data_IF_940259864985
#
_entry.id   IF_940259864985
#
_cell.length_a   1.000
_cell.length_b   1.000
_cell.length_c   1.000
_cell.angle_alpha   90.00
_cell.angle_beta   90.00
_cell.angle_gamma   90.00
#
_symmetry.space_group_name_H-M   'P 1'
#
loop_
_entity.id
_entity.type
_entity.pdbx_description
1 polymer ?
#
# COMPACT_ATOMS: atom_id res chain seq x y z
N UNK A 1 6.92 10.98 -34.78
CA UNK A 1 6.75 9.86 -33.90
C UNK A 1 6.51 10.31 -32.77
N UNK A 2 5.20 9.54 -32.52
CA UNK A 2 4.24 10.17 -31.67
C UNK A 2 4.61 8.66 -30.69
N UNK A 3 5.56 9.12 -29.53
CA UNK A 3 5.36 7.84 -28.35
C UNK A 3 3.99 7.52 -27.82
N UNK A 4 3.15 6.61 -27.94
CA UNK A 4 1.93 6.70 -27.49
C UNK A 4 2.01 5.96 -26.32
N UNK A 5 2.27 6.89 -25.22
CA UNK A 5 2.33 6.15 -23.92
C UNK A 5 0.86 5.29 -23.79
N UNK A 6 0.52 4.21 -23.81
CA UNK A 6 -0.48 3.58 -23.14
C UNK A 6 -0.91 3.82 -21.81
N UNK A 7 -1.83 5.03 -21.93
CA UNK A 7 -2.99 4.97 -20.77
C UNK A 7 -3.29 3.24 -20.87
N UNK A 8 -3.02 3.06 -20.23
CA UNK A 8 -4.01 1.57 -19.86
C UNK A 8 -4.57 2.44 -18.77
N UNK A 9 -6.38 2.25 -18.92
CA UNK A 9 -6.73 2.53 -18.00
C UNK A 9 -6.91 1.65 -17.08
N UNK A 10 -6.34 1.81 -15.87
CA UNK A 10 -6.64 0.74 -14.74
C UNK A 10 -8.18 1.09 -14.18
N UNK A 11 -8.51 -0.08 -14.13
CA UNK A 11 -9.96 0.04 -13.50
C UNK A 11 -9.74 0.77 -12.48
N UNK A 12 -10.31 1.63 -11.64
CA UNK A 12 -10.62 1.77 -10.43
C UNK A 12 -9.65 1.17 -9.27
N UNK A 13 -9.03 1.66 -8.45
CA UNK A 13 -8.03 0.81 -7.13
C UNK A 13 -8.51 0.69 -6.12
N UNK A 14 -9.19 -0.15 -5.42
CA UNK A 14 -9.56 0.15 -4.31
C UNK A 14 -8.46 0.09 -3.50
N UNK A 15 -8.27 1.22 -2.35
CA UNK A 15 -7.15 1.68 -1.77
C UNK A 15 -7.77 1.93 -0.18
N UNK A 16 -6.59 1.59 0.74
CA UNK A 16 -6.48 1.52 2.13
C UNK A 16 -5.36 2.46 2.71
N UNK A 17 -6.34 3.70 3.48
CA UNK A 17 -5.80 4.42 3.87
C UNK A 17 -5.78 4.14 5.41
N UNK A 18 -4.05 4.05 6.17
CA UNK A 18 -3.89 3.96 7.59
C UNK A 18 -3.08 5.08 8.02
N UNK A 19 -3.64 5.79 9.08
CA UNK A 19 -3.12 6.79 10.14
C UNK A 19 -2.72 6.82 10.93
N UNK A 20 -1.88 7.40 11.36
CA UNK A 20 -1.53 7.85 12.97
C UNK A 20 -1.60 8.73 13.61
N UNK A 21 -1.78 9.72 12.31
CA UNK A 21 -2.51 11.26 13.01
C UNK A 21 -3.47 11.74 12.99
N UNK A 22 -4.01 13.15 13.39
CA UNK A 22 -5.23 13.46 13.33
C UNK A 22 -5.81 13.58 12.15
N UNK A 23 -4.84 14.05 11.20
CA UNK A 23 -5.16 14.83 10.20
C UNK A 23 -4.32 14.26 8.47
N UNK A 24 -4.81 13.67 7.51
CA UNK A 24 -3.64 12.92 6.67
C UNK A 24 -3.30 13.86 6.35
N UNK A 25 -1.88 13.88 5.40
CA UNK A 25 -0.80 15.02 4.63
C UNK A 25 -1.55 14.79 3.13
N UNK A 26 -1.54 16.86 3.40
CA UNK A 26 -2.15 17.01 1.85
C UNK A 26 -2.04 15.76 0.44
N UNK A 27 -0.52 15.73 0.44
CA UNK A 27 0.19 14.97 -0.77
C UNK A 27 -0.18 13.50 -0.66
N UNK A 28 -0.77 12.98 0.62
CA UNK A 28 -1.61 11.94 0.07
C UNK A 28 -2.90 11.46 0.35
N UNK A 29 -3.53 12.46 0.35
CA UNK A 29 -5.30 13.08 -0.03
C UNK A 29 -5.11 13.26 -1.74
N UNK A 30 -4.41 14.02 -2.16
CA UNK A 30 -4.04 13.85 -3.05
C UNK A 30 -3.46 12.76 -3.72
N UNK A 31 -3.11 12.07 -3.61
CA UNK A 31 -2.38 10.46 -4.30
C UNK A 31 -3.55 9.64 -3.67
N UNK A 32 -4.81 9.82 -2.73
CA UNK A 32 -5.44 9.24 -2.69
C UNK A 32 -6.86 9.06 -3.89
N UNK A 33 -7.01 10.53 -4.46
CA UNK A 33 -7.68 11.16 -4.89
C UNK A 33 -7.45 10.16 -6.36
N UNK A 34 -5.89 10.34 -6.85
CA UNK A 34 -5.10 9.41 -7.91
C UNK A 34 -5.85 8.43 -8.20
N UNK A 35 -6.53 7.50 -7.65
CA UNK A 35 -7.02 6.27 -7.71
C UNK A 35 -8.17 5.97 -7.71
N UNK A 36 -9.15 6.96 -7.87
CA UNK A 36 -10.51 6.81 -7.71
C UNK A 36 -11.41 6.10 -7.20
N UNK A 37 -11.20 6.96 -5.74
CA UNK A 37 -12.33 7.32 -4.36
C UNK A 37 -13.13 5.82 -4.30
N UNK A 38 -12.42 4.61 -3.68
CA UNK A 38 -12.80 4.01 -2.29
C UNK A 38 -11.51 4.30 -1.48
N UNK A 39 -11.71 5.09 -0.74
CA UNK A 39 -10.55 5.13 0.20
C UNK A 39 -11.01 4.48 1.62
N UNK A 40 -10.46 3.49 1.95
CA UNK A 40 -10.84 2.93 3.25
C UNK A 40 -9.82 4.13 4.32
N UNK A 41 -10.20 4.98 5.42
CA UNK A 41 -9.33 5.84 6.26
C UNK A 41 -9.89 5.29 7.62
N UNK A 42 -8.40 4.56 8.07
CA UNK A 42 -8.02 4.34 9.51
C UNK A 42 -7.47 4.88 10.51
N UNK A 43 -7.86 5.02 11.32
CA UNK A 43 -6.69 6.13 12.17
C UNK A 43 -6.07 4.57 13.17
N UNK A 44 -5.19 4.05 12.96
CA UNK A 44 -4.44 3.09 14.00
C UNK A 44 -4.24 3.26 15.06
N UNK A 45 -4.18 4.49 15.54
CA UNK A 45 -4.05 4.91 16.59
C UNK A 45 -5.35 4.93 17.66
N UNK A 46 -6.41 4.95 17.07
CA UNK A 46 -7.67 5.33 17.68
C UNK A 46 -8.28 4.29 17.17
N UNK A 47 -8.06 3.18 17.24
CA UNK A 47 -9.06 1.74 16.64
C UNK A 47 -8.22 0.84 17.57
N UNK A 48 -9.67 0.80 18.73
CA UNK A 48 -8.82 -0.78 19.70
C UNK A 48 -9.34 -2.46 19.07
N UNK A 49 -10.07 -2.55 17.78
CA UNK A 49 -10.47 -2.85 17.05
C UNK A 49 -9.93 -2.95 15.48
N UNK A 50 -9.30 -3.38 14.75
CA UNK A 50 -9.00 -3.44 12.89
C UNK A 50 -9.68 -5.06 12.68
N UNK A 51 -10.87 -4.70 11.80
CA UNK A 51 -11.43 -5.79 10.94
C UNK A 51 -10.39 -6.27 9.73
N UNK A 52 -10.10 -7.59 10.40
CA UNK A 52 -8.91 -7.71 9.02
C UNK A 52 -9.94 -8.09 7.53
N UNK A 53 -11.06 -8.22 7.56
CA UNK A 53 -11.66 -8.32 6.53
C UNK A 53 -12.06 -7.24 5.23
N UNK A 54 -12.04 -5.82 6.19
CA UNK A 54 -12.21 -4.78 5.84
C UNK A 54 -10.72 -4.89 4.44
N UNK A 55 -9.49 -5.32 4.43
CA UNK A 55 -8.83 -4.73 3.37
C UNK A 55 -8.78 -6.40 2.63
N UNK A 56 -9.39 -7.01 2.37
CA UNK A 56 -9.87 -8.40 1.96
C UNK A 56 -9.24 -7.85 0.22
N UNK A 57 -10.07 -7.21 -0.35
CA UNK A 57 -10.84 -6.65 -1.47
C UNK A 57 -9.57 -5.62 -1.76
N UNK A 58 -8.53 -4.82 -0.93
CA UNK A 58 -7.71 -3.66 -1.23
C UNK A 58 -6.96 -4.28 -2.18
N UNK A 59 -6.66 -3.60 -3.27
CA UNK A 59 -5.33 -3.16 -4.50
C UNK A 59 -4.06 -2.59 -3.93
N UNK A 60 -4.40 -1.83 -3.12
CA UNK A 60 -3.22 -0.82 -2.54
C UNK A 60 -3.50 -0.57 -0.32
N UNK A 61 -2.53 -1.01 0.19
CA UNK A 61 -2.66 -0.31 1.47
C UNK A 61 -1.49 0.79 1.66
N UNK A 62 -1.87 2.01 1.78
CA UNK A 62 -0.88 3.18 1.96
C UNK A 62 -0.96 3.32 3.41
N UNK A 63 0.24 3.34 4.40
CA UNK A 63 0.51 4.08 5.73
C UNK A 63 0.82 5.21 5.74
N UNK A 64 0.63 6.28 6.91
CA UNK A 64 0.90 7.42 6.86
C UNK A 64 2.02 6.96 8.07
N UNK A 65 3.49 6.85 8.11
CA UNK A 65 4.17 7.00 9.18
C UNK A 65 5.06 7.88 9.42
N UNK A 66 4.31 9.01 9.77
CA UNK A 66 5.54 10.49 10.14
C UNK A 66 6.45 10.30 11.33
N UNK A 67 5.85 9.45 12.23
CA UNK A 67 6.68 9.59 13.59
C UNK A 67 6.94 7.91 13.49
N UNK A 68 7.57 7.78 14.59
CA UNK A 68 8.14 6.59 14.72
C UNK A 68 7.44 5.35 14.53
N UNK A 69 7.61 4.60 14.11
CA UNK A 69 6.67 3.08 13.94
C UNK A 69 6.88 2.52 15.71
N UNK A 70 5.60 3.19 16.19
CA UNK A 70 5.46 2.11 17.84
C UNK A 70 5.01 0.55 17.43
N UNK A 71 4.76 -0.19 18.77
CA UNK A 71 4.94 -1.59 18.58
C UNK A 71 3.46 -1.84 18.29
N UNK A 72 2.32 -0.62 18.74
CA UNK A 72 0.97 -0.66 18.07
C UNK A 72 0.83 -0.66 16.43
N UNK A 73 1.96 0.31 16.18
CA UNK A 73 1.50 0.35 14.51
C UNK A 73 1.91 -0.92 14.17
N UNK A 74 3.18 -1.67 14.08
CA UNK A 74 3.32 -3.26 14.34
C UNK A 74 2.42 -4.30 14.22
N UNK A 75 1.60 -3.88 15.50
CA UNK A 75 0.73 -4.96 15.86
C UNK A 75 -0.47 -4.91 14.59
N UNK A 76 -0.89 -3.78 14.26
CA UNK A 76 -1.68 -3.08 13.75
C UNK A 76 -1.43 -3.98 11.87
N UNK A 77 -0.25 -3.33 11.51
CA UNK A 77 0.05 -3.51 10.44
C UNK A 77 0.32 -5.47 10.36
N UNK A 78 0.90 -6.30 11.47
CA UNK A 78 0.72 -7.25 11.52
C UNK A 78 -1.08 -7.95 11.34
N UNK A 79 -1.67 -7.89 11.72
CA UNK A 79 -2.92 -7.34 11.87
C UNK A 79 -3.60 -7.75 10.28
N UNK A 80 -3.42 -6.55 9.87
CA UNK A 80 -3.58 -6.00 7.99
C UNK A 80 -3.12 -7.19 7.74
N UNK A 81 -1.87 -7.90 7.85
CA UNK A 81 -1.23 -8.78 6.94
C UNK A 81 -1.94 -9.84 7.42
N UNK A 82 -2.83 -10.39 8.33
CA UNK A 82 -3.05 -12.26 8.31
C UNK A 82 -5.05 -11.72 7.62
N UNK A 83 -5.52 -10.74 7.34
CA UNK A 83 -6.75 -10.43 6.42
C UNK A 83 -6.30 -10.09 4.58
N UNK A 84 -5.26 -9.29 4.41
CA UNK A 84 -4.69 -9.11 3.17
C UNK A 84 -3.60 -8.61 2.57
N UNK A 85 -3.21 -9.34 1.77
CA UNK A 85 -1.91 -9.79 0.53
C UNK A 85 -2.10 -8.68 -0.32
N UNK A 86 -2.50 -7.65 -0.53
CA UNK A 86 -2.64 -6.66 -0.77
C UNK A 86 -1.32 -5.26 -0.91
N UNK A 87 -0.04 -4.91 -1.62
CA UNK A 87 0.87 -4.10 -1.32
C UNK A 87 0.71 -2.90 -0.45
N UNK A 88 1.59 -3.17 0.35
CA UNK A 88 1.69 -1.54 1.80
C UNK A 88 2.86 -0.97 1.37
N UNK A 89 2.45 0.07 0.89
CA UNK A 89 3.46 1.38 1.07
C UNK A 89 3.40 2.14 1.79
N UNK A 90 4.37 2.26 2.78
CA UNK A 90 4.69 3.26 4.52
C UNK A 90 5.06 4.77 3.53
N UNK A 91 4.66 5.71 3.54
CA UNK A 91 4.72 7.27 3.36
C UNK A 91 5.38 7.53 4.42
N UNK A 92 6.58 8.26 4.44
CA UNK A 92 7.28 8.91 5.38
C UNK A 92 7.90 10.46 5.28
N UNK A 93 7.76 11.01 6.00
CA UNK A 93 8.28 12.53 5.90
C UNK A 93 9.70 13.03 5.44
N UNK A 94 10.48 11.92 5.03
CA UNK A 94 11.79 12.02 5.10
C UNK A 94 12.58 10.50 4.89
N UNK A 95 13.82 10.80 3.89
CA UNK A 95 13.94 9.36 3.64
C UNK A 95 15.42 8.94 4.47
N UNK A 96 15.08 8.44 5.65
CA UNK A 96 15.68 7.45 6.92
C UNK A 96 16.43 6.28 6.69
N UNK A 97 17.65 5.52 6.40
CA UNK A 97 17.56 4.81 6.19
C UNK A 97 16.90 3.47 7.05
N UNK A 98 17.09 4.29 9.04
CA UNK A 98 16.60 3.48 9.96
C UNK A 98 14.79 2.89 9.84
N UNK A 99 14.16 4.27 9.24
CA UNK A 99 12.78 4.31 9.02
C UNK A 99 12.14 3.22 7.50
N UNK A 100 13.22 3.52 6.74
CA UNK A 100 13.06 2.43 5.39
C UNK A 100 13.31 0.67 5.87
N UNK A 101 14.22 0.68 6.72
CA UNK A 101 14.33 -1.08 7.50
C UNK A 101 13.73 -1.10 8.12
N UNK A 102 13.18 -0.13 9.37
CA UNK A 102 11.93 -0.83 10.32
C UNK A 102 10.47 -0.93 9.27
N UNK A 103 10.21 -0.09 8.46
CA UNK A 103 9.06 0.25 7.70
C UNK A 103 8.87 -1.37 6.77
N UNK A 104 9.88 -2.12 5.85
CA UNK A 104 10.47 -2.89 5.60
C UNK A 104 10.47 -4.77 6.64
N UNK A 105 10.81 -4.04 7.69
CA UNK A 105 10.65 -5.36 8.80
C UNK A 105 9.34 -5.23 9.58
N UNK A 106 8.54 -4.37 9.32
CA UNK A 106 7.40 -4.35 9.15
C UNK A 106 6.11 -5.13 8.56
N UNK A 107 6.58 -5.15 7.43
CA UNK A 107 5.63 -6.17 6.13
C UNK A 107 5.42 -5.02 4.88
N UNK A 108 5.90 -4.05 5.18
CA UNK A 108 5.45 -2.96 3.95
C UNK A 108 6.26 -3.43 2.57
N UNK A 109 5.65 -3.35 1.40
CA UNK A 109 6.63 -3.69 0.26
C UNK A 109 7.14 -2.92 -0.39
N UNK A 110 6.75 -1.08 0.30
CA UNK A 110 7.46 -0.43 0.00
C UNK A 110 7.47 0.81 1.12
N UNK A 111 8.94 1.77 1.35
CA UNK A 111 8.92 2.78 1.82
C UNK A 111 9.02 3.99 0.93
N UNK A 112 8.36 4.97 1.08
CA UNK A 112 8.47 5.86 0.38
C UNK A 112 8.38 7.19 0.95
N UNK A 113 9.38 8.48 0.96
CA UNK A 113 9.04 9.46 1.18
C UNK A 113 8.64 10.47 0.87
N UNK A 114 7.74 11.34 0.91
CA UNK A 114 6.64 12.41 1.06
C UNK A 114 8.07 13.31 0.21
N UNK A 115 8.79 13.54 0.54
CA UNK A 115 10.02 14.41 -0.26
C UNK A 115 10.29 13.93 -1.94
N UNK A 116 10.11 12.26 -2.35
CA UNK A 116 10.31 12.06 -3.67
C UNK A 116 9.46 12.98 -4.02
N UNK A 117 9.16 12.87 -5.54
CA UNK A 117 8.93 13.15 -6.74
C UNK A 117 7.54 12.81 -6.32
N UNK A 118 6.36 13.84 -7.30
CA UNK A 118 5.18 13.15 -6.98
C UNK A 118 4.66 12.03 -8.30
N UNK A 119 5.56 12.31 -9.67
CA UNK A 119 5.27 11.28 -10.30
C UNK A 119 6.23 9.93 -10.12
N UNK A 120 6.61 9.94 -9.32
CA UNK A 120 7.61 8.79 -9.24
C UNK A 120 6.56 8.23 -7.66
N UNK A 121 6.08 8.84 -6.95
CA UNK A 121 5.41 8.25 -5.97
C UNK A 121 4.13 7.52 -6.75
N UNK A 122 3.61 8.22 -7.77
CA UNK A 122 2.20 7.94 -8.36
C UNK A 122 2.62 6.51 -9.24
N UNK A 123 4.16 6.82 -9.97
CA UNK A 123 4.41 5.45 -11.00
C UNK A 123 4.63 4.07 -9.98
N UNK A 124 5.07 4.30 -8.35
CA UNK A 124 5.66 3.34 -7.93
C UNK A 124 4.33 2.55 -7.62
N UNK A 125 3.33 3.39 -6.96
CA UNK A 125 1.67 2.81 -6.66
C UNK A 125 1.18 2.22 -7.45
N UNK A 126 1.25 2.50 -9.01
CA UNK A 126 1.08 1.94 -10.09
C UNK A 126 1.15 0.58 -10.54
N UNK A 127 2.88 0.50 -10.39
CA UNK A 127 3.58 -0.87 -10.63
C UNK A 127 3.16 -1.49 -9.67
N UNK A 128 3.10 -1.41 -8.42
CA UNK A 128 2.08 -2.50 -7.14
C UNK A 128 1.16 -2.79 -7.74
N UNK A 129 0.00 -2.05 -7.72
CA UNK A 129 -1.46 -1.98 -7.87
C UNK A 129 -1.60 -3.32 -9.47
N UNK A 130 -0.59 -2.98 -10.39
CA UNK A 130 -0.40 -3.60 -11.60
C UNK A 130 0.22 -5.17 -11.57
N UNK A 131 1.37 -5.07 -10.17
CA UNK A 131 1.93 -6.48 -9.76
C UNK A 131 0.53 -7.50 -9.21
N UNK A 132 0.26 -6.78 -8.42
CA UNK A 132 -0.80 -7.38 -7.62
C UNK A 132 -1.67 -7.66 -8.28
N UNK A 133 -2.93 -7.53 -9.33
CA UNK A 133 -4.04 -7.88 -10.45
C UNK A 133 -3.34 -8.66 -11.11
N UNK A 134 -2.07 -8.72 -11.04
CA UNK A 134 -1.54 -9.31 -12.77
C UNK A 134 -1.11 -10.76 -11.78
N UNK A 135 -0.92 -10.85 -10.51
CA UNK A 135 -0.65 -12.19 -9.81
C UNK A 135 -2.16 -12.82 -9.36
N UNK A 136 -3.10 -12.04 -9.12
CA UNK A 136 -4.56 -12.32 -8.73
C UNK A 136 -5.10 -13.24 -9.95
N UNK A 137 -4.88 -12.37 -11.17
CA UNK A 137 -5.57 -13.30 -12.21
C UNK A 137 -4.59 -14.29 -12.88
N UNK A 138 -3.22 -14.43 -12.36
CA UNK A 138 -2.25 -15.81 -12.68
C UNK A 138 -3.49 -16.90 -12.33
N UNK A 139 -3.14 -17.73 -13.36
CA UNK A 139 -3.64 -19.36 -13.34
C UNK A 139 -3.15 -20.15 -12.39
N UNK A 140 -3.57 -20.55 -11.26
CA UNK A 140 -2.99 -21.59 -10.24
C UNK A 140 -2.28 -22.36 -10.86
N UNK A 141 -0.49 -22.38 -10.83
CA UNK A 141 0.23 -23.43 -11.40
C UNK A 141 0.12 -24.30 -10.71
N UNK A 142 -1.03 -25.85 -11.05
CA UNK A 142 -1.05 -26.85 -11.31
C UNK A 142 0.22 -27.79 -11.42
N UNK A 143 1.35 -27.24 -10.19
CA UNK A 143 2.58 -28.26 -10.05
C UNK A 143 2.18 -29.84 -10.67
N UNK A 144 1.72 -30.42 -11.63
CA UNK A 144 1.59 -31.98 -11.86
C UNK A 144 2.38 -32.49 -11.48
N UNK A 145 2.82 -33.05 -10.07
CA UNK A 145 3.81 -34.06 -10.28
C UNK A 145 4.81 -34.71 -11.43
N UNK A 146 5.53 -34.79 -11.33
CA UNK A 146 6.10 -35.77 -12.32
C UNK A 146 6.42 -37.12 -11.68
N UNK A 147 5.73 -38.53 -12.27
CA UNK A 147 6.12 -39.59 -11.30
C UNK A 147 6.89 -40.18 -11.90
N UNK A 148 8.01 -40.99 -10.90
CA UNK A 148 9.04 -41.32 -11.14
C UNK A 148 8.48 -42.13 -11.37
#
# INVERSE_FOLDING_TARGET
MRTGYFQMELTPAKIALLRTGQRPNDKVLRLLARFDVNAIHINVSATSHLDPDQFADCDLILFEAFDHITNENQAALNWIRMGSRAPLVMLTNGARPERTISGLMAGADAVISLTTSWDVIVAHCYALVRRWRLGQNAPARTFAGVPH
#
